data_IF_532159825937
#
_entry.id   IF_532159825937
#
_cell.length_a   1.000
_cell.length_b   1.000
_cell.length_c   1.000
_cell.angle_alpha   90.00
_cell.angle_beta   90.00
_cell.angle_gamma   90.00
#
_symmetry.space_group_name_H-M   'P 1'
#
loop_
_entity.id
_entity.type
_entity.pdbx_description
1 polymer ?
#
# COMPACT_ATOMS: atom_id res chain seq x y z
N UNK A 1 5.20 -9.26 -5.99
CA UNK A 1 3.67 -9.34 -5.13
C UNK A 1 2.91 -10.58 -5.12
N UNK A 2 2.97 -11.37 -6.20
CA UNK A 2 2.27 -12.74 -5.24
C UNK A 2 2.93 -13.62 -5.25
N UNK A 3 3.79 -14.04 -5.23
CA UNK A 3 4.43 -14.60 -4.24
C UNK A 3 3.92 -14.18 -2.52
N UNK A 4 4.20 -13.04 -2.39
CA UNK A 4 4.04 -12.87 -0.81
C UNK A 4 2.24 -13.15 -0.52
N UNK A 5 1.17 -12.55 -1.51
CA UNK A 5 -0.13 -13.34 -1.35
C UNK A 5 -0.15 -14.91 -0.73
N UNK A 6 0.70 -15.73 -1.70
CA UNK A 6 0.77 -17.05 -2.01
C UNK A 6 1.48 -17.81 -0.42
N UNK A 7 2.12 -17.14 -0.17
CA UNK A 7 2.98 -17.23 1.09
C UNK A 7 2.46 -16.93 2.43
N UNK A 8 1.56 -15.66 2.29
CA UNK A 8 1.05 -15.43 3.58
C UNK A 8 -0.55 -16.70 3.37
N UNK A 9 -1.28 -16.81 2.75
CA UNK A 9 -1.96 -17.83 2.55
C UNK A 9 -2.22 -18.77 3.02
N UNK A 10 -0.56 -19.71 2.71
CA UNK A 10 0.02 -20.98 3.06
C UNK A 10 0.37 -20.89 4.45
N UNK A 11 0.93 -19.69 4.57
CA UNK A 11 1.82 -20.11 6.16
C UNK A 11 0.86 -18.92 7.06
N UNK A 12 -0.10 -18.56 7.18
CA UNK A 12 -0.93 -17.87 8.31
C UNK A 12 -2.61 -18.28 8.16
N UNK A 13 -2.69 -19.38 7.44
CA UNK A 13 -3.97 -19.87 6.96
C UNK A 13 -5.04 -19.55 7.19
N UNK A 14 -4.36 -18.29 5.74
CA UNK A 14 -5.66 -17.27 5.24
C UNK A 14 -6.31 -16.48 6.37
N UNK A 15 -5.39 -16.04 7.39
CA UNK A 15 -5.92 -14.74 8.45
C UNK A 15 -5.96 -13.32 7.49
N UNK A 16 -6.68 -12.29 7.64
CA UNK A 16 -6.75 -11.27 7.39
C UNK A 16 -5.01 -11.00 6.98
N UNK A 17 -4.88 -10.40 5.79
CA UNK A 17 -3.96 -9.26 5.76
C UNK A 17 -3.81 -8.25 5.27
N UNK A 18 -2.75 -7.63 6.48
CA UNK A 18 -2.74 -6.17 6.13
C UNK A 18 -1.29 -5.73 5.83
N UNK A 19 -1.36 -4.82 4.77
CA UNK A 19 -0.19 -4.57 4.32
C UNK A 19 -0.16 -2.94 4.21
N UNK A 20 1.54 -2.70 3.66
CA UNK A 20 2.03 -1.10 3.91
C UNK A 20 1.99 -1.05 2.53
N UNK A 21 1.70 -0.12 1.21
CA UNK A 21 1.40 -0.82 -0.08
C UNK A 21 1.04 -1.58 -0.87
N UNK A 22 2.59 -2.30 -1.07
CA UNK A 22 3.73 -2.01 -0.98
C UNK A 22 4.26 -1.17 -2.49
N UNK A 23 5.06 -0.30 -2.27
CA UNK A 23 5.94 0.22 -3.26
C UNK A 23 6.11 -0.55 -3.93
N UNK A 24 6.35 -0.05 -5.17
CA UNK A 24 6.44 -0.80 -6.35
C UNK A 24 8.04 -0.08 -7.14
N UNK A 25 8.40 0.83 -6.21
CA UNK A 25 9.84 1.76 -6.84
C UNK A 25 10.21 2.30 -5.45
N UNK A 26 11.80 3.10 -5.85
CA UNK A 26 11.73 3.61 -4.38
C UNK A 26 12.67 5.23 -4.79
N UNK A 27 12.56 5.62 -6.36
CA UNK A 27 13.26 6.39 -7.36
C UNK A 27 12.20 7.12 -6.90
N UNK A 28 11.08 7.76 -6.29
CA UNK A 28 10.19 9.03 -6.50
C UNK A 28 9.60 9.32 -5.17
N UNK A 29 10.33 9.56 -4.23
CA UNK A 29 10.05 10.17 -2.73
C UNK A 29 9.36 11.49 -3.62
N UNK A 30 8.09 11.84 -2.54
CA UNK A 30 7.10 12.45 -2.41
C UNK A 30 6.22 12.05 -3.52
N UNK A 31 5.77 11.24 -3.60
CA UNK A 31 5.22 10.48 -4.97
C UNK A 31 5.04 8.77 -4.55
N UNK A 32 5.48 8.41 -3.22
CA UNK A 32 5.25 7.28 -2.54
C UNK A 32 3.64 6.72 -2.84
N UNK A 33 2.88 7.78 -1.73
CA UNK A 33 1.22 7.50 -2.41
C UNK A 33 0.88 6.54 -3.77
N UNK A 34 1.82 7.35 -4.86
CA UNK A 34 1.23 6.22 -5.92
C UNK A 34 1.90 5.39 -6.17
N UNK A 35 3.36 5.12 -5.80
CA UNK A 35 4.04 4.07 -6.33
C UNK A 35 3.55 3.22 -5.69
N UNK A 36 3.10 3.20 -4.40
CA UNK A 36 2.26 2.35 -3.68
C UNK A 36 0.75 1.99 -3.76
N UNK A 37 -0.20 2.83 -4.06
CA UNK A 37 -1.08 2.44 -4.99
C UNK A 37 -1.34 1.19 -5.83
N UNK A 38 -0.03 1.26 -6.81
CA UNK A 38 -0.16 0.49 -8.06
C UNK A 38 0.21 -1.30 -7.15
N UNK A 39 0.80 -1.05 -6.11
CA UNK A 39 1.38 -2.63 -5.36
C UNK A 39 0.15 -3.05 -4.42
N UNK A 40 -0.64 -1.81 -3.66
CA UNK A 40 -1.69 -1.86 -2.65
C UNK A 40 -2.72 -2.74 -4.02
N UNK A 41 -3.04 -1.70 -5.16
CA UNK A 41 -4.55 -2.21 -6.06
C UNK A 41 -3.58 -3.87 -6.36
N UNK A 42 -2.18 -4.08 -6.89
CA UNK A 42 -1.89 -5.64 -6.79
C UNK A 42 -2.04 -6.69 -6.16
N UNK A 43 -1.84 -5.90 -5.29
CA UNK A 43 -1.80 -7.62 -4.33
C UNK A 43 -3.23 -7.34 -2.77
N UNK A 44 -3.92 -6.41 -3.21
CA UNK A 44 -5.17 -6.53 -2.67
C UNK A 44 -6.49 -7.36 -3.78
N UNK A 45 -6.44 -7.15 -5.10
CA UNK A 45 -7.03 -8.03 -5.93
C UNK A 45 -6.61 -9.34 -5.62
N UNK A 46 -5.51 -9.68 -4.77
CA UNK A 46 -4.99 -11.11 -4.68
C UNK A 46 -5.27 -11.81 -3.46
N UNK A 47 -6.39 -10.95 -2.63
CA UNK A 47 -6.74 -11.16 -1.60
C UNK A 47 -6.13 -10.34 -0.41
N UNK A 48 -5.81 -9.39 -0.12
CA UNK A 48 -5.37 -8.48 1.35
C UNK A 48 -6.57 -8.10 1.29
N UNK A 49 -6.72 -8.02 2.89
CA UNK A 49 -7.67 -7.52 3.73
C UNK A 49 -7.96 -5.97 3.97
N UNK A 50 -6.85 -5.35 4.22
CA UNK A 50 -6.62 -4.31 4.71
C UNK A 50 -5.17 -3.66 3.87
N UNK A 51 -5.50 -2.53 3.51
CA UNK A 51 -4.42 -1.64 3.14
C UNK A 51 -3.87 -0.47 3.79
N UNK A 52 -2.68 -0.29 4.88
CA UNK A 52 -2.03 1.15 5.46
C UNK A 52 -2.00 1.91 4.15
N UNK A 53 -2.34 3.04 4.30
CA UNK A 53 -1.91 3.87 3.57
C UNK A 53 -0.85 4.76 3.66
N UNK A 54 -0.53 5.45 2.23
CA UNK A 54 1.32 5.64 2.27
C UNK A 54 0.73 7.16 1.69
N UNK A 55 1.30 8.40 2.26
CA UNK A 55 1.17 9.69 1.97
C UNK A 55 2.09 10.21 1.10
N UNK A 56 2.11 11.44 0.51
CA UNK A 56 3.12 11.74 -0.43
C UNK A 56 4.15 12.18 0.45
N UNK A 57 4.74 12.27 1.94
CA UNK A 57 5.23 12.66 2.79
C UNK A 57 6.69 11.48 3.02
N UNK A 58 5.89 10.41 2.82
CA UNK A 58 6.62 8.87 3.11
C UNK A 58 8.04 9.47 2.60
N UNK A 59 9.11 8.95 3.53
CA UNK A 59 10.42 9.36 3.51
C UNK A 59 10.89 10.06 3.76
N UNK A 60 10.36 11.44 3.64
CA UNK A 60 10.09 13.00 3.98
C UNK A 60 10.45 13.60 4.93
N UNK A 61 8.98 13.09 5.73
CA UNK A 61 8.79 14.11 6.94
C UNK A 61 7.61 13.50 7.05
N UNK A 62 6.56 14.14 8.74
CA UNK A 62 5.60 14.23 8.93
C UNK A 62 4.42 15.05 7.81
N UNK A 63 3.12 13.81 7.37
CA UNK A 63 2.60 14.54 6.84
C UNK A 63 2.03 15.67 6.92
N UNK A 64 0.85 16.54 6.34
CA UNK A 64 0.19 17.44 6.81
C UNK A 64 -1.58 17.28 6.67
N UNK A 65 -2.56 17.81 6.87
CA UNK A 65 -3.39 17.77 6.41
C UNK A 65 -4.23 17.14 4.94
N UNK A 66 -3.38 17.86 4.03
CA UNK A 66 -3.87 17.70 2.30
C UNK A 66 -2.95 16.20 2.27
N UNK A 67 -1.42 16.16 2.69
CA UNK A 67 -1.03 15.01 2.46
C UNK A 67 -1.93 14.01 2.86
N UNK A 68 -2.35 13.66 3.97
CA UNK A 68 -3.26 12.74 4.87
C UNK A 68 -4.31 12.34 3.63
N UNK A 69 -5.17 13.62 3.18
CA UNK A 69 -6.06 13.68 2.28
C UNK A 69 -6.05 12.55 1.25
N UNK A 70 -4.45 13.03 0.29
CA UNK A 70 -4.13 12.50 -0.92
C UNK A 70 -3.05 10.88 -0.95
N UNK A 71 -3.01 10.64 0.46
CA UNK A 71 -2.75 9.04 0.86
C UNK A 71 -4.49 7.98 0.85
N UNK A 72 -5.09 8.99 1.83
CA UNK A 72 -6.48 8.47 1.56
C UNK A 72 -7.10 8.15 0.25
N UNK A 73 -6.75 8.97 -0.49
CA UNK A 73 -7.81 8.93 -1.38
C UNK A 73 -7.08 8.04 -2.27
N UNK A 74 -5.70 7.99 -2.37
CA UNK A 74 -4.92 7.44 -3.46
C UNK A 74 -5.64 5.66 -2.98
N UNK A 75 -5.33 5.71 -1.65
CA UNK A 75 -5.77 3.73 -1.03
C UNK A 75 -7.06 3.75 -1.17
N UNK A 76 -8.62 4.71 -1.51
CA UNK A 76 -9.41 4.27 -1.97
C UNK A 76 -9.91 4.28 -3.30
N UNK A 77 -8.86 4.72 -4.00
CA UNK A 77 -8.90 4.49 -5.72
C UNK A 77 -8.32 2.96 -6.26
N UNK A 78 -6.97 2.34 -4.63
CA UNK A 78 -6.23 1.37 -4.88
C UNK A 78 -7.09 -0.13 -4.67
N UNK A 79 -8.19 -0.30 -3.22
CA UNK A 79 -9.15 -0.61 -2.64
C UNK A 79 -10.56 -0.83 -3.67
#
# INVERSE_FOLDING_TARGET
IPENMRKQLEWCNEAPFYTLGPLTTDIAPAYDHITSAIGAATIASLGTAMLCYVTPKEHLGLPNRDDVKAGIIAYKIAA
#
